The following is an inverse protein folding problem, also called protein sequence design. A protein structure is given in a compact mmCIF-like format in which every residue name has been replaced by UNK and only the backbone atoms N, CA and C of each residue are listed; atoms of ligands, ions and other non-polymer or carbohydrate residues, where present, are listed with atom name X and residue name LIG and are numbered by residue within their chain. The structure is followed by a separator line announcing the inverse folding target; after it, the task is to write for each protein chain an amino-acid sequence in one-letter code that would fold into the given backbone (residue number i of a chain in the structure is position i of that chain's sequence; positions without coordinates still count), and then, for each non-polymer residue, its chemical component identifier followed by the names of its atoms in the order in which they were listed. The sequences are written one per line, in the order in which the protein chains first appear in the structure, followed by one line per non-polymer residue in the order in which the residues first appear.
data_IF_386470776634
#
_entry.id   IF_386470776634
#
_cell.length_a   1.000
_cell.length_b   1.000
_cell.length_c   1.000
_cell.angle_alpha   90.00
_cell.angle_beta   90.00
_cell.angle_gamma   90.00
#
_symmetry.space_group_name_H-M   'P 1'
#
loop_
_entity.id
_entity.type
_entity.pdbx_description
1 polymer ?
#
# COMPACT_ATOMS: atom_id res chain seq x y z
N UNK A 1 1.73 -19.98 -1.44
CA UNK A 1 1.97 -18.92 -1.16
C UNK A 1 1.02 -18.06 -2.71
N UNK A 2 -0.18 -17.16 -2.06
CA UNK A 2 -0.77 -16.45 -2.79
C UNK A 2 0.13 -14.80 -3.25
N UNK A 3 0.65 -14.79 -4.27
CA UNK A 3 1.86 -13.72 -4.36
C UNK A 3 0.65 -13.11 -5.18
N UNK A 4 0.12 -12.33 -4.41
CA UNK A 4 -1.00 -10.80 -4.56
C UNK A 4 0.62 -9.95 -5.38
N UNK A 5 0.21 -9.77 -6.93
CA UNK A 5 1.02 -8.88 -8.03
C UNK A 5 1.59 -7.56 -7.26
N UNK A 6 2.94 -6.79 -7.22
CA UNK A 6 3.10 -5.36 -7.47
C UNK A 6 1.76 -4.60 -7.83
N UNK A 7 1.20 -4.53 -8.75
CA UNK A 7 0.30 -3.74 -9.37
C UNK A 7 -0.86 -3.97 -8.23
N UNK A 8 -1.39 -5.15 -7.89
CA UNK A 8 -2.56 -5.82 -7.55
C UNK A 8 -2.37 -5.00 -5.82
N UNK A 9 -1.23 -5.01 -5.30
CA UNK A 9 -1.00 -4.17 -3.68
C UNK A 9 -1.04 -2.44 -4.07
N UNK A 10 -0.72 -2.12 -5.30
CA UNK A 10 -0.80 -0.77 -5.18
C UNK A 10 -2.09 0.03 -5.24
N UNK A 11 -2.67 -1.07 -6.18
CA UNK A 11 -4.00 -0.67 -6.36
C UNK A 11 -5.14 -0.72 -5.12
N UNK A 12 -4.85 -1.80 -4.95
CA UNK A 12 -5.14 -2.22 -2.91
C UNK A 12 -4.94 -0.81 -1.82
N UNK A 13 -3.72 0.27 -2.34
CA UNK A 13 -3.71 0.98 -0.90
C UNK A 13 -3.62 2.59 -1.70
N UNK A 14 -3.64 2.52 -2.75
CA UNK A 14 -4.35 3.70 -3.82
C UNK A 14 -5.83 3.84 -3.53
N UNK A 15 -7.13 2.60 -3.38
CA UNK A 15 -7.91 2.65 -3.10
C UNK A 15 -8.34 3.10 -2.05
N UNK A 16 -7.74 2.54 -0.89
CA UNK A 16 -7.51 3.14 0.34
C UNK A 16 -7.11 4.46 0.71
N UNK A 17 -6.63 5.20 -0.10
CA UNK A 17 -6.01 6.25 0.19
C UNK A 17 -7.21 7.50 -0.63
N UNK A 18 -8.02 6.96 -1.71
CA UNK A 18 -8.87 7.90 -2.81
C UNK A 18 -9.60 7.84 -1.78
N UNK A 19 -10.17 6.10 -1.15
CA UNK A 19 -11.63 6.48 -0.20
C UNK A 19 -11.56 6.81 1.19
N UNK A 20 -10.75 6.77 1.42
CA UNK A 20 -10.42 6.53 2.99
C UNK A 20 -10.52 5.55 4.08
N UNK A 21 -11.29 4.61 3.24
CA UNK A 21 -11.09 3.14 3.62
C UNK A 21 -10.31 2.94 4.28
N UNK A 22 -11.01 1.91 6.07
CA UNK A 22 -10.47 1.40 6.72
C UNK A 22 -9.49 0.35 6.45
N UNK A 23 -8.66 -0.38 6.81
CA UNK A 23 -8.14 -1.29 5.97
C UNK A 23 -9.00 -2.44 6.08
N UNK A 24 -10.13 -2.59 7.39
CA UNK A 24 -10.90 -3.61 7.18
C UNK A 24 -12.28 -3.90 5.93
N UNK A 25 -12.67 -2.51 6.01
CA UNK A 25 -13.17 -2.72 4.45
C UNK A 25 -12.86 -2.28 3.52
N UNK A 26 -11.29 -1.81 3.25
CA UNK A 26 -10.58 -2.64 1.94
C UNK A 26 -10.22 -4.13 1.98
N UNK A 27 -10.26 -4.91 3.16
CA UNK A 27 -10.06 -6.05 3.01
C UNK A 27 -11.31 -7.23 2.43
N UNK A 28 -12.28 -6.26 3.06
CA UNK A 28 -13.82 -6.89 2.59
C UNK A 28 -13.90 -6.47 1.03
N UNK A 29 -13.48 -5.59 0.98
CA UNK A 29 -13.82 -4.96 -1.06
C UNK A 29 -13.11 -5.88 -1.90
N UNK A 30 -11.64 -6.15 -1.71
CA UNK A 30 -10.57 -7.06 -2.17
C UNK A 30 -10.49 -8.39 -2.01
N UNK A 31 -11.57 -8.86 -0.83
CA UNK A 31 -11.55 -10.42 -0.69
C UNK A 31 -10.46 -10.92 0.25
N UNK A 32 -9.55 -9.80 0.46
CA UNK A 32 -8.03 -10.04 1.23
C UNK A 32 -8.61 -10.53 2.97
N UNK A 33 -8.51 -11.93 3.02
CA UNK A 33 -8.80 -12.65 4.34
C UNK A 33 -7.89 -11.96 5.33
N UNK A 34 -7.00 -11.28 5.35
CA UNK A 34 -6.29 -10.89 6.36
C UNK A 34 -5.64 -9.44 6.48
N UNK A 35 -6.25 -8.91 6.90
CA UNK A 35 -6.32 -7.51 7.33
C UNK A 35 -4.88 -7.27 7.05
N UNK A 36 -3.60 -7.62 8.28
CA UNK A 36 -2.50 -7.56 8.40
C UNK A 36 -1.68 -7.63 7.03
N UNK A 37 -1.92 -8.27 6.46
CA UNK A 37 -1.65 -8.14 4.94
C UNK A 37 -1.32 -6.72 4.18
N UNK A 38 -2.77 -6.22 4.41
CA UNK A 38 -2.56 -4.39 3.64
C UNK A 38 -2.05 -3.97 4.42
N UNK A 39 -2.11 -4.03 6.07
CA UNK A 39 -1.12 -3.08 6.84
C UNK A 39 0.33 -3.53 6.54
N UNK A 40 0.94 -4.43 6.36
CA UNK A 40 2.60 -4.60 5.97
C UNK A 40 2.73 -3.84 4.51
N UNK A 41 1.96 -3.87 4.15
CA UNK A 41 2.22 -3.09 2.49
C UNK A 41 1.59 -1.72 2.76
N UNK A 42 1.14 -0.86 3.60
CA UNK A 42 1.16 0.72 3.47
C UNK A 42 2.48 0.50 4.56
N UNK A 43 3.16 -0.19 5.37
CA UNK A 43 4.54 0.15 6.18
C UNK A 43 5.35 -0.01 5.35
N UNK A 44 5.11 -0.91 4.48
CA UNK A 44 6.16 -1.06 3.41
C UNK A 44 6.29 0.06 2.94
N UNK A 45 5.35 0.24 2.17
CA UNK A 45 5.50 1.78 1.11
C UNK A 45 5.76 3.32 2.49
N UNK A 46 5.23 2.97 3.28
CA UNK A 46 5.93 4.44 4.70
C UNK A 46 7.07 4.16 4.71
N UNK A 47 7.81 3.13 4.52
CA UNK A 47 9.27 2.96 5.21
C UNK A 47 10.14 3.24 4.27
N UNK A 48 10.10 2.50 3.09
CA UNK A 48 10.91 2.08 1.79
C UNK A 48 10.24 3.03 0.35
N UNK A 49 9.23 3.54 0.24
CA UNK A 49 8.07 3.90 -0.51
C UNK A 49 7.57 3.07 -1.74
N UNK A 50 7.02 3.30 -2.68
CA UNK A 50 6.14 2.45 -3.77
C UNK A 50 6.87 1.62 -3.99
N UNK A 51 7.91 2.06 -4.19
CA UNK A 51 9.14 0.92 -5.29
C UNK A 51 9.32 -0.46 -4.36
N UNK A 52 9.36 -0.44 -2.98
CA UNK A 52 9.24 -1.89 -1.94
C UNK A 52 8.01 -2.58 -2.20
N UNK A 53 6.81 -1.76 -3.21
CA UNK A 53 6.21 -2.79 -3.42
C UNK A 53 6.28 -4.14 -4.67
N UNK A 54 7.33 -3.30 -5.55
CA UNK A 54 7.97 -3.78 -6.67
C UNK A 54 9.31 -4.85 -6.45
N UNK A 55 9.61 -4.90 -5.54
CA UNK A 55 11.03 -5.06 -4.91
C UNK A 55 10.70 -6.65 -4.66
N UNK A 56 10.39 -7.52 -5.81
CA UNK A 56 10.72 -8.80 -5.13
C UNK A 56 11.93 -9.03 -4.70
N UNK A 57 11.87 -9.78 -3.77
CA UNK A 57 13.59 -10.09 -2.73
C UNK A 57 13.54 -11.76 -3.43
N UNK A 58 15.12 -11.48 -4.70
CA UNK A 58 15.80 -12.16 -4.96
C UNK A 58 15.94 -11.00 -6.43
N UNK A 59 17.01 -10.99 -6.20
CA UNK A 59 18.34 -10.65 -8.06
C UNK A 59 17.43 -9.28 -8.85
N UNK A 60 18.31 -8.15 -8.54
CA UNK A 60 17.48 -6.93 -9.04
C UNK A 60 17.41 -7.15 -10.71
N UNK A 61 16.30 -7.67 -11.22
CA UNK A 61 16.38 -6.93 -12.54
C UNK A 61 15.98 -5.81 -12.86
N UNK A 62 17.29 -5.31 -13.23
CA UNK A 62 17.67 -4.15 -14.12
C UNK A 62 16.35 -3.68 -15.08
N UNK A 63 15.57 -2.58 -15.40
CA UNK A 63 14.45 -2.34 -16.09
C UNK A 63 13.68 -2.04 -14.95
N UNK A 64 12.69 -1.38 -14.85
CA UNK A 64 11.83 -0.17 -15.83
C UNK A 64 11.66 0.92 -15.18
N UNK A 65 11.83 1.90 -15.68
CA UNK A 65 11.49 3.44 -15.68
C UNK A 65 11.09 4.25 -14.58
N UNK A 66 11.21 4.87 -13.99
CA UNK A 66 11.23 6.45 -13.81
C UNK A 66 9.62 6.75 -13.23
N UNK A 67 8.96 6.33 -12.42
CA UNK A 67 7.62 6.64 -12.25
C UNK A 67 7.65 8.03 -11.41
N UNK A 68 7.35 8.91 -11.76
CA UNK A 68 7.66 10.05 -11.36
C UNK A 68 5.76 10.48 -10.96
N UNK A 69 5.36 10.26 -9.35
CA UNK A 69 4.40 10.76 -9.33
C UNK A 69 3.99 11.56 -7.87
N UNK A 70 4.64 12.31 -7.56
CA UNK A 70 4.28 13.48 -6.43
C UNK A 70 3.00 12.77 -5.55
N UNK A 71 2.96 12.30 -5.03
CA UNK A 71 2.63 12.37 -3.47
C UNK A 71 2.97 13.02 -2.56
N UNK A 72 2.26 14.39 -2.42
CA UNK A 72 2.62 15.64 -1.83
C UNK A 72 2.00 15.07 -0.36
N UNK A 73 3.46 15.74 0.62
CA UNK A 73 3.20 15.75 2.10
C UNK A 73 1.72 16.77 2.48
N UNK A 74 0.81 15.86 2.79
CA UNK A 74 0.34 16.18 3.80
C UNK A 74 -0.22 15.89 5.06
N UNK A 75 0.46 16.32 5.87
CA UNK A 75 0.05 15.96 7.20
C UNK A 75 -1.49 15.87 7.66
N UNK A 76 -1.26 14.94 8.49
CA UNK A 76 -2.65 14.46 9.52
C UNK A 76 -2.36 13.74 10.25
N UNK A 77 -1.60 14.12 11.35
CA UNK A 77 -1.71 13.31 12.55
C UNK A 77 -3.52 13.47 12.60
N UNK A 78 -3.95 12.48 12.64
CA UNK A 78 -5.63 12.70 13.72
C UNK A 78 -5.18 11.89 14.37
N UNK A 79 -4.57 12.61 15.29
CA UNK A 79 -5.45 12.16 17.43
C UNK A 79 -6.77 12.89 16.92
N UNK A 80 -7.43 12.36 18.12
CA UNK A 80 -9.07 12.65 18.71
C UNK A 80 -9.83 11.46 17.66
N UNK A 81 -11.17 11.01 18.34
CA UNK A 81 -11.51 10.82 19.56
C UNK A 81 -12.13 9.75 19.75
N UNK A 82 -12.15 8.67 20.99
CA UNK A 82 -12.79 8.18 21.48
C UNK A 82 -13.28 9.05 23.08
N UNK A 83 -14.80 9.71 22.82
CA UNK A 83 -14.67 9.95 23.92
C UNK A 83 -16.00 8.96 24.19
#
# INVERSE_FOLDING_TARGET
MTKYSPEFKLNVLNYMKTTGASYSQTAIHFGISNIRTIMNWNAKVLKDGIEALFILKGRPQNNITKLNSTIETKDLTREQQLE
#
